data_IF_995988459628
#
_entry.id   IF_995988459628
#
_cell.length_a   1.000
_cell.length_b   1.000
_cell.length_c   1.000
_cell.angle_alpha   90.00
_cell.angle_beta   90.00
_cell.angle_gamma   90.00
#
_symmetry.space_group_name_H-M   'P 1'
#
loop_
_entity.id
_entity.type
_entity.pdbx_description
1 polymer ?
#
# COMPACT_ATOMS: atom_id res chain seq x y z
N UNK A 1 -36.46 35.32 82.01
CA UNK A 1 -35.04 35.45 82.62
C UNK A 1 -34.49 36.08 81.72
N UNK A 2 -34.06 37.60 81.04
CA UNK A 2 -33.03 38.35 81.69
C UNK A 2 -31.54 37.68 80.85
N UNK A 3 -31.43 38.28 79.38
CA UNK A 3 -30.77 39.25 79.69
C UNK A 3 -29.26 39.16 79.36
N UNK A 4 -27.85 39.22 78.51
CA UNK A 4 -27.72 40.80 77.67
C UNK A 4 -26.36 40.71 77.42
N UNK A 5 -25.95 41.34 76.23
CA UNK A 5 -24.56 41.48 75.54
C UNK A 5 -23.39 40.84 75.83
N UNK A 6 -22.74 40.93 74.93
CA UNK A 6 -22.19 41.87 73.67
C UNK A 6 -20.83 41.69 73.08
N UNK A 7 -20.15 42.12 72.11
CA UNK A 7 -19.20 42.57 71.53
C UNK A 7 -17.98 42.35 71.73
N UNK A 8 -16.95 42.28 70.67
CA UNK A 8 -16.15 42.39 69.15
C UNK A 8 -15.10 42.61 69.47
N UNK A 9 -14.61 42.48 68.16
CA UNK A 9 -12.97 43.07 67.91
C UNK A 9 -12.06 41.89 67.76
N UNK A 10 -11.46 41.51 66.61
CA UNK A 10 -10.70 41.88 65.08
C UNK A 10 -9.49 41.23 64.61
N UNK A 11 -9.39 41.35 63.32
CA UNK A 11 -8.17 41.10 62.46
C UNK A 11 -7.41 39.65 62.34
N UNK A 12 -6.62 39.63 61.46
CA UNK A 12 -5.98 39.12 60.46
C UNK A 12 -6.14 38.83 59.05
N UNK A 13 -5.67 39.92 58.42
CA UNK A 13 -5.44 40.15 57.22
C UNK A 13 -4.18 39.23 56.76
N UNK A 14 -4.10 38.51 55.53
CA UNK A 14 -2.88 38.08 54.73
C UNK A 14 -3.43 37.57 53.31
N UNK A 15 -2.98 38.58 52.38
CA UNK A 15 -3.05 38.42 50.97
C UNK A 15 -2.40 36.94 50.24
N UNK A 16 -2.62 37.03 49.32
CA UNK A 16 -2.21 36.13 47.81
C UNK A 16 -0.78 35.27 47.92
N UNK A 17 -1.24 34.21 47.02
CA UNK A 17 -0.15 34.24 45.80
C UNK A 17 -0.99 32.83 45.36
N UNK A 18 -0.78 33.27 44.09
CA UNK A 18 -1.16 32.08 43.38
C UNK A 18 -0.08 30.74 42.78
N UNK A 19 -0.62 29.51 42.40
CA UNK A 19 -0.35 28.85 41.09
C UNK A 19 -1.06 28.09 40.34
N UNK A 20 -1.23 28.40 39.28
CA UNK A 20 -2.15 27.69 38.34
C UNK A 20 -1.25 26.71 38.05
N UNK A 21 -1.82 25.59 37.62
CA UNK A 21 -1.61 24.47 37.38
C UNK A 21 -2.67 23.94 36.06
N UNK A 22 -1.20 24.06 34.70
CA UNK A 22 -1.63 23.69 33.61
C UNK A 22 -2.22 22.32 33.35
N UNK A 23 -3.57 22.42 33.18
CA UNK A 23 -4.42 21.37 32.34
C UNK A 23 -3.45 21.18 30.89
N UNK A 24 -2.75 19.98 31.34
CA UNK A 24 -2.15 18.84 29.71
C UNK A 24 -3.18 19.27 28.46
N UNK A 25 -3.06 20.03 27.73
CA UNK A 25 -3.44 20.03 26.63
C UNK A 25 -3.63 18.42 26.26
N UNK A 26 -4.61 18.03 25.58
CA UNK A 26 -4.71 16.68 24.94
C UNK A 26 -4.13 16.49 24.22
N UNK A 27 -3.57 14.84 23.76
CA UNK A 27 -2.36 14.38 22.68
C UNK A 27 -3.67 14.66 21.28
N UNK A 28 -4.04 15.45 20.53
CA UNK A 28 -4.49 14.96 19.39
C UNK A 28 -4.08 14.13 18.69
N UNK A 29 -4.98 13.08 18.28
CA UNK A 29 -4.55 12.17 17.61
C UNK A 29 -4.39 12.00 16.14
N UNK A 30 -3.22 12.84 15.73
CA UNK A 30 -2.33 12.93 14.58
C UNK A 30 -3.82 12.15 13.27
N UNK A 31 -4.58 12.51 12.91
CA UNK A 31 -5.19 11.80 12.15
C UNK A 31 -4.11 11.21 11.50
N UNK A 32 -4.42 10.02 10.83
CA UNK A 32 -3.51 9.18 10.45
C UNK A 32 -3.55 9.38 8.50
N UNK A 33 -2.81 10.14 7.86
CA UNK A 33 -3.00 10.50 6.71
C UNK A 33 -3.46 9.19 5.99
N UNK A 34 -4.91 9.09 5.17
CA UNK A 34 -5.26 7.92 4.78
C UNK A 34 -4.56 8.23 3.37
N UNK A 35 -3.89 6.93 3.22
CA UNK A 35 -3.46 6.54 1.92
C UNK A 35 -4.05 6.65 0.86
N UNK A 36 -4.73 7.20 0.47
CA UNK A 36 -6.14 7.59 -0.86
C UNK A 36 -5.33 6.52 -2.03
N UNK A 37 -4.23 6.60 -2.79
CA UNK A 37 -3.82 5.71 -3.67
C UNK A 37 -4.35 4.51 -2.94
N UNK A 38 -3.72 3.86 -2.27
CA UNK A 38 -3.34 2.93 -1.57
C UNK A 38 -5.12 2.23 -1.61
N UNK A 39 -6.58 3.11 -1.31
CA UNK A 39 -7.38 2.59 -0.81
C UNK A 39 -8.11 2.84 -1.98
N UNK A 40 -8.11 4.06 -2.88
CA UNK A 40 -8.67 3.59 -4.40
C UNK A 40 -7.76 2.35 -5.02
N UNK A 41 -7.13 2.18 -4.82
CA UNK A 41 -6.11 0.46 -5.63
C UNK A 41 -7.02 -0.55 -5.25
N UNK A 42 -6.62 -0.93 -3.54
CA UNK A 42 -7.62 -1.91 -2.73
C UNK A 42 -9.14 -2.14 -4.11
N UNK A 43 -10.21 -0.64 -3.99
CA UNK A 43 -11.33 -0.70 -4.31
C UNK A 43 -11.27 -1.12 -5.84
N UNK A 44 -10.28 -0.70 -6.91
CA UNK A 44 -10.21 -1.11 -7.92
C UNK A 44 -9.63 -2.17 -7.83
N UNK A 45 -9.16 -2.65 -7.45
CA UNK A 45 -9.00 -4.51 -7.38
C UNK A 45 -10.19 -5.45 -7.11
N UNK A 46 -10.69 -4.76 -6.20
CA UNK A 46 -12.02 -5.54 -5.64
C UNK A 46 -12.86 -5.57 -6.74
N UNK A 47 -13.28 -4.66 -7.31
CA UNK A 47 -14.19 -4.10 -8.24
C UNK A 47 -13.69 -4.69 -9.94
N UNK A 48 -12.87 -4.57 -10.39
CA UNK A 48 -12.52 -5.10 -11.27
C UNK A 48 -11.47 -6.30 -11.56
N UNK A 49 -10.88 -6.40 -10.70
CA UNK A 49 -10.00 -7.81 -10.67
C UNK A 49 -10.97 -9.11 -9.88
N UNK A 50 -11.39 -8.95 -8.86
CA UNK A 50 -12.09 -9.68 -7.88
C UNK A 50 -13.16 -10.58 -8.46
N UNK A 51 -14.02 -10.19 -9.11
CA UNK A 51 -14.82 -10.29 -9.75
C UNK A 51 -15.23 -11.22 -10.52
N UNK A 52 -13.38 -11.40 -11.12
CA UNK A 52 -13.19 -12.61 -12.15
C UNK A 52 -12.58 -13.48 -11.24
N UNK A 53 -13.06 -14.70 -11.68
CA UNK A 53 -12.61 -15.82 -10.56
C UNK A 53 -11.50 -16.60 -10.74
N UNK A 54 -10.72 -15.79 -10.95
CA UNK A 54 -9.32 -16.52 -11.00
C UNK A 54 -9.01 -17.60 -10.00
N UNK A 55 -8.65 -18.65 -10.75
CA UNK A 55 -8.19 -19.66 -10.11
C UNK A 55 -6.77 -19.72 -9.40
N UNK A 56 -7.13 -20.74 -7.83
CA UNK A 56 -6.34 -20.46 -6.99
C UNK A 56 -4.76 -21.56 -7.72
N UNK A 57 -3.90 -20.65 -7.66
CA UNK A 57 -2.25 -20.99 -7.84
C UNK A 57 -1.87 -22.53 -6.84
N UNK A 58 -1.24 -23.31 -7.20
CA UNK A 58 0.01 -23.84 -6.27
C UNK A 58 1.19 -22.92 -5.63
N UNK A 59 1.75 -23.34 -5.20
CA UNK A 59 2.88 -22.62 -4.59
C UNK A 59 4.41 -22.34 -5.76
N UNK A 60 4.26 -23.80 -6.77
CA UNK A 60 5.31 -24.01 -7.70
C UNK A 60 4.76 -22.87 -8.83
N UNK A 61 3.17 -23.21 -9.09
CA UNK A 61 2.80 -22.01 -10.03
C UNK A 61 3.22 -20.68 -9.89
N UNK A 62 2.63 -20.36 -8.43
CA UNK A 62 3.31 -18.80 -7.85
C UNK A 62 4.57 -18.14 -8.56
N UNK A 63 5.71 -19.45 -8.07
CA UNK A 63 7.12 -19.25 -8.51
C UNK A 63 7.65 -18.93 -9.96
N UNK A 64 6.70 -19.96 -11.30
CA UNK A 64 6.49 -19.44 -12.46
C UNK A 64 6.54 -18.51 -13.11
N UNK A 65 5.35 -18.35 -12.47
CA UNK A 65 4.76 -16.58 -12.74
C UNK A 65 5.45 -15.48 -12.11
N UNK A 66 6.12 -15.33 -11.18
CA UNK A 66 7.23 -14.64 -10.38
C UNK A 66 8.26 -14.69 -11.48
N UNK A 67 8.71 -15.86 -11.89
CA UNK A 67 9.74 -16.42 -12.88
C UNK A 67 9.69 -14.96 -14.49
N UNK A 68 8.35 -15.59 -14.51
CA UNK A 68 8.17 -15.06 -16.39
C UNK A 68 8.11 -13.31 -15.97
N UNK A 69 7.05 -13.38 -15.04
CA UNK A 69 7.08 -11.42 -14.56
C UNK A 69 8.55 -10.66 -14.26
N UNK A 70 9.28 -11.34 -13.79
CA UNK A 70 10.81 -10.85 -13.53
C UNK A 70 11.35 -10.72 -14.70
N UNK A 71 11.76 -11.93 -15.41
CA UNK A 71 11.83 -12.02 -17.53
C UNK A 71 11.24 -10.65 -17.79
N UNK A 72 10.27 -10.30 -17.54
CA UNK A 72 9.73 -9.06 -18.86
C UNK A 72 10.15 -7.89 -18.14
N UNK A 73 9.85 -8.10 -16.71
CA UNK A 73 10.26 -6.44 -16.21
C UNK A 73 11.44 -6.26 -16.55
N UNK A 74 12.59 -6.88 -15.71
CA UNK A 74 14.11 -7.06 -15.86
C UNK A 74 14.99 -7.62 -16.74
N UNK A 75 14.54 -8.20 -17.71
CA UNK A 75 15.38 -9.08 -18.86
C UNK A 75 15.00 -10.79 -18.73
N UNK A 76 15.67 -11.30 -19.60
CA UNK A 76 15.65 -12.77 -19.66
C UNK A 76 16.04 -13.45 -18.62
N UNK A 77 17.92 -12.72 -18.21
CA UNK A 77 18.35 -13.59 -17.39
C UNK A 77 18.22 -12.79 -15.87
N UNK A 78 17.25 -12.34 -15.70
CA UNK A 78 16.56 -11.91 -13.79
C UNK A 78 16.62 -12.72 -12.82
N UNK A 79 17.12 -12.78 -11.95
CA UNK A 79 17.19 -13.00 -11.04
C UNK A 79 15.91 -13.31 -10.11
N UNK A 80 14.35 -14.03 -9.76
CA UNK A 80 13.45 -13.85 -9.66
C UNK A 80 13.62 -13.33 -7.47
N UNK A 81 12.88 -12.90 -6.76
CA UNK A 81 12.59 -13.12 -5.85
C UNK A 81 11.97 -13.81 -5.32
N UNK A 82 12.70 -14.78 -4.03
CA UNK A 82 12.55 -15.53 -3.63
C UNK A 82 10.82 -15.90 -3.15
N UNK A 83 9.80 -17.29 -3.46
CA UNK A 83 8.95 -17.11 -3.46
C UNK A 83 8.31 -18.25 -2.17
N UNK A 84 7.63 -17.53 -1.03
CA UNK A 84 7.65 -18.32 0.07
C UNK A 84 6.31 -18.48 0.26
N UNK A 85 5.65 -19.38 1.14
CA UNK A 85 4.25 -19.97 1.32
C UNK A 85 3.27 -18.89 2.20
N UNK A 86 3.97 -18.22 2.48
CA UNK A 86 3.68 -17.28 3.95
C UNK A 86 2.46 -17.34 5.32
N UNK A 87 2.85 -18.91 5.45
CA UNK A 87 2.43 -19.47 6.56
C UNK A 87 2.44 -18.50 7.39
N UNK A 88 1.40 -18.56 8.60
CA UNK A 88 0.82 -17.87 9.55
C UNK A 88 0.85 -16.09 9.14
N UNK A 89 0.82 -15.93 8.09
CA UNK A 89 0.49 -14.39 7.42
C UNK A 89 -0.72 -14.43 7.24
N UNK A 90 -1.34 -12.69 7.54
CA UNK A 90 -2.30 -12.20 7.20
C UNK A 90 -2.30 -11.49 6.08
N UNK A 91 -1.77 -11.00 5.40
CA UNK A 91 -1.44 -10.52 4.16
C UNK A 91 -0.61 -11.00 3.26
N UNK A 92 -0.41 -10.88 1.86
CA UNK A 92 0.90 -10.97 1.17
C UNK A 92 1.60 -9.93 1.04
N UNK A 93 3.15 -9.95 0.83
CA UNK A 93 3.62 -8.99 0.87
C UNK A 93 4.84 -9.40 -0.05
N UNK A 94 5.42 -8.26 -0.84
CA UNK A 94 6.41 -8.71 -2.03
C UNK A 94 7.57 -7.83 -1.80
N UNK A 95 8.35 -7.34 -1.72
CA UNK A 95 10.05 -6.96 -2.12
C UNK A 95 10.84 -7.55 -3.42
N UNK A 96 12.04 -6.92 -3.67
CA UNK A 96 12.59 -7.73 -4.50
C UNK A 96 13.11 -8.77 -4.17
N UNK A 97 13.73 -8.80 -3.00
CA UNK A 97 14.50 -10.23 -2.18
C UNK A 97 13.00 -11.16 -2.02
N UNK A 98 11.99 -11.04 -1.37
CA UNK A 98 11.11 -12.02 -1.17
C UNK A 98 9.58 -11.96 -1.39
N UNK A 99 8.97 -12.98 -1.44
CA UNK A 99 7.47 -12.87 -1.60
C UNK A 99 6.83 -13.63 -1.17
N UNK A 100 6.11 -13.34 0.36
CA UNK A 100 5.31 -13.78 0.91
C UNK A 100 3.70 -13.93 0.20
N UNK A 101 3.39 -15.37 -0.51
CA UNK A 101 2.02 -15.70 -0.90
C UNK A 101 1.36 -16.69 0.33
N UNK A 102 0.28 -16.63 1.08
CA UNK A 102 -0.18 -17.05 1.69
C UNK A 102 -1.51 -18.10 1.10
N UNK A 103 -1.71 -19.14 1.10
CA UNK A 103 -2.71 -20.08 0.22
C UNK A 103 -4.03 -19.28 -0.33
N UNK A 104 -4.85 -18.25 0.61
CA UNK A 104 -5.59 -17.24 -0.06
C UNK A 104 -5.38 -16.63 -0.96
N UNK A 105 -4.04 -15.93 -1.27
CA UNK A 105 -3.55 -14.93 -2.00
C UNK A 105 -2.90 -15.86 -2.75
N UNK A 106 -2.87 -16.76 -3.37
CA UNK A 106 -2.26 -17.16 -5.08
C UNK A 106 -3.25 -17.12 -5.93
N UNK A 107 -3.50 -16.08 -6.41
CA UNK A 107 -4.14 -15.81 -7.61
C UNK A 107 -3.22 -15.10 -8.07
N UNK A 108 -3.46 -14.62 -9.69
CA UNK A 108 -2.78 -14.24 -10.51
C UNK A 108 -2.82 -12.70 -10.30
N UNK A 109 -3.56 -12.14 -9.91
CA UNK A 109 -3.37 -10.61 -10.31
C UNK A 109 -2.60 -10.04 -8.57
N UNK A 110 -2.62 -11.25 -7.78
CA UNK A 110 -2.14 -10.63 -6.55
C UNK A 110 -0.61 -11.07 -6.49
N UNK A 111 -0.25 -12.15 -7.55
CA UNK A 111 1.38 -12.40 -7.37
C UNK A 111 1.74 -11.64 -8.49
N UNK A 112 0.86 -11.08 -9.15
CA UNK A 112 1.91 -9.17 -9.86
C UNK A 112 1.60 -8.18 -9.50
N UNK A 113 1.14 -8.17 -8.37
CA UNK A 113 0.61 -7.06 -7.39
C UNK A 113 1.67 -6.97 -6.77
N UNK A 114 2.50 -8.27 -6.00
CA UNK A 114 3.56 -8.52 -5.23
C UNK A 114 4.68 -8.24 -5.97
N UNK A 115 4.66 -8.38 -7.67
CA UNK A 115 5.84 -8.55 -8.19
C UNK A 115 6.13 -7.05 -8.71
N UNK A 116 5.29 -6.13 -8.39
CA UNK A 116 4.81 -4.74 -8.95
C UNK A 116 6.01 -4.08 -7.70
N UNK A 117 5.82 -4.20 -6.16
CA UNK A 117 6.07 -3.98 -5.27
C UNK A 117 7.49 -4.16 -5.48
N UNK A 118 8.45 -5.58 -5.81
CA UNK A 118 9.98 -5.35 -5.39
C UNK A 118 10.42 -4.56 -6.94
N UNK A 119 9.94 -3.83 -7.97
CA UNK A 119 10.32 -3.18 -8.68
C UNK A 119 10.33 -1.19 -8.60
N UNK A 120 9.23 -1.59 -7.56
CA UNK A 120 9.15 0.05 -7.55
C UNK A 120 8.84 0.59 -6.19
N UNK A 121 9.78 2.15 -5.99
CA UNK A 121 9.93 1.97 -4.43
C UNK A 121 8.65 3.08 -3.73
N UNK A 122 8.08 3.32 -4.51
CA UNK A 122 6.35 4.48 -4.33
C UNK A 122 5.48 3.70 -3.80
N UNK A 123 5.57 2.26 -3.33
CA UNK A 123 5.12 1.51 -2.37
C UNK A 123 3.55 1.34 -3.50
N UNK A 124 2.54 2.40 -3.53
CA UNK A 124 0.74 2.36 -4.40
C UNK A 124 1.26 3.28 -5.05
N UNK A 125 2.05 4.00 -5.17
CA UNK A 125 2.17 5.18 -6.24
C UNK A 125 1.56 4.71 -7.35
N UNK A 126 2.17 6.22 -8.10
CA UNK A 126 1.77 6.07 -9.54
C UNK A 126 2.94 5.22 -10.50
N UNK A 127 3.92 4.85 -10.29
CA UNK A 127 4.82 3.55 -10.48
C UNK A 127 4.74 2.71 -10.53
N UNK A 128 4.24 1.97 -9.23
CA UNK A 128 3.63 0.84 -8.87
C UNK A 128 2.63 1.00 -10.00
N UNK A 129 1.54 1.64 -9.47
CA UNK A 129 -0.03 1.29 -10.51
C UNK A 129 0.50 1.46 -12.12
N UNK A 130 1.68 1.92 -12.64
CA UNK A 130 1.93 1.66 -13.74
C UNK A 130 2.93 0.08 -14.30
N UNK A 131 3.83 -0.20 -13.26
CA UNK A 131 4.22 -1.26 -13.38
C UNK A 131 2.89 -2.96 -13.03
N UNK A 132 2.22 -2.53 -12.52
CA UNK A 132 1.35 -3.55 -12.40
C UNK A 132 0.40 -3.77 -13.31
N UNK A 133 -0.38 -2.54 -13.71
CA UNK A 133 -0.72 -2.17 -15.27
C UNK A 133 -0.03 -3.17 -16.36
N UNK A 134 1.22 -2.97 -16.70
CA UNK A 134 1.82 -3.53 -17.22
C UNK A 134 1.99 -4.83 -17.54
N UNK A 135 1.80 -6.02 -16.14
CA UNK A 135 2.05 -6.79 -15.98
C UNK A 135 0.49 -7.37 -16.07
N UNK A 136 -0.68 -6.58 -15.57
CA UNK A 136 -2.12 -7.18 -16.27
C UNK A 136 -2.00 -7.17 -17.59
N UNK A 137 -1.68 -6.28 -17.97
CA UNK A 137 -1.90 -6.33 -19.65
C UNK A 137 -0.98 -7.54 -20.06
N UNK A 138 0.08 -7.55 -19.86
CA UNK A 138 0.68 -9.22 -20.69
C UNK A 138 0.24 -10.35 -20.32
N UNK A 139 0.30 -10.88 -18.60
CA UNK A 139 0.03 -11.79 -18.29
C UNK A 139 -1.42 -12.25 -17.71
N UNK A 140 -2.35 -11.38 -17.80
CA UNK A 140 -3.79 -11.49 -17.61
C UNK A 140 -4.43 -10.93 -18.57
N UNK A 141 -4.38 -10.46 -20.11
CA UNK A 141 -4.71 -10.70 -20.60
C UNK A 141 -5.84 -9.59 -20.94
N UNK A 142 -5.42 -8.39 -20.05
CA UNK A 142 -6.17 -6.90 -20.36
C UNK A 142 -5.76 -6.19 -21.00
N UNK A 143 -6.97 -5.77 -22.13
CA UNK A 143 -6.43 -4.58 -22.94
C UNK A 143 -6.51 -3.53 -22.03
N UNK A 144 -4.95 -2.83 -22.94
CA UNK A 144 -4.14 -1.91 -22.08
C UNK A 144 -4.97 -0.35 -22.36
N UNK A 145 -5.81 -0.43 -23.24
CA UNK A 145 -6.49 1.09 -23.02
C UNK A 145 -7.93 1.31 -22.53
N UNK A 146 -8.68 -0.25 -22.36
CA UNK A 146 -9.39 -0.19 -20.90
C UNK A 146 -9.13 -0.54 -20.09
N UNK A 147 -7.96 -0.78 -19.76
CA UNK A 147 -7.59 -0.91 -18.18
C UNK A 147 -7.03 0.46 -17.82
N UNK A 148 -6.28 1.22 -18.65
CA UNK A 148 -5.81 2.48 -18.35
C UNK A 148 -6.71 3.41 -17.84
N UNK A 149 -8.15 3.14 -18.71
CA UNK A 149 -9.07 3.76 -18.98
C UNK A 149 -10.10 3.89 -17.29
N UNK A 150 -10.21 2.72 -16.72
CA UNK A 150 -10.70 2.10 -15.71
C UNK A 150 -9.43 2.71 -14.17
N UNK A 151 -8.61 2.28 -14.82
CA UNK A 151 -7.45 2.95 -13.77
C UNK A 151 -7.70 4.64 -12.92
N UNK A 152 -7.72 5.32 -14.30
CA UNK A 152 -7.73 6.82 -14.05
C UNK A 152 -9.38 7.35 -13.67
N UNK A 153 -10.29 6.61 -14.12
CA UNK A 153 -11.47 6.27 -13.76
C UNK A 153 -12.17 5.77 -11.95
N UNK A 154 -10.98 5.08 -11.88
CA UNK A 154 -10.47 5.23 -10.33
C UNK A 154 -10.28 6.01 -9.11
N UNK A 155 -9.63 7.44 -10.21
CA UNK A 155 -8.73 8.33 -9.36
C UNK A 155 -7.62 8.24 -8.84
N UNK A 156 -7.08 6.73 -9.82
CA UNK A 156 -6.04 6.65 -9.21
C UNK A 156 -4.53 7.59 -10.72
N UNK A 157 -3.78 7.69 -9.79
CA UNK A 157 -2.50 8.23 -10.40
C UNK A 157 -1.48 6.91 -11.12
N UNK A 158 -1.04 7.32 -12.31
CA UNK A 158 -0.61 6.27 -13.23
C UNK A 158 0.80 7.04 -13.93
N UNK A 159 1.98 6.40 -13.88
CA UNK A 159 2.71 7.20 -14.01
C UNK A 159 2.88 6.82 -15.93
N UNK A 160 3.64 7.92 -16.78
CA UNK A 160 4.01 7.19 -17.72
C UNK A 160 4.32 5.86 -18.27
N UNK A 161 4.18 5.62 -19.23
CA UNK A 161 5.24 4.36 -19.73
C UNK A 161 7.01 4.10 -19.41
N UNK A 162 7.44 5.34 -20.18
CA UNK A 162 8.84 5.67 -20.20
C UNK A 162 9.30 5.96 -18.60
N UNK A 163 8.68 6.48 -17.75
CA UNK A 163 9.06 6.54 -16.45
C UNK A 163 9.49 5.08 -15.53
N UNK A 164 8.69 4.35 -15.81
CA UNK A 164 8.89 3.08 -15.57
C UNK A 164 10.02 1.97 -16.11
N UNK A 165 10.14 2.79 -16.89
CA UNK A 165 11.55 1.93 -18.18
C UNK A 165 12.99 2.89 -17.55
N UNK A 166 12.23 4.04 -17.52
CA UNK A 166 13.84 4.49 -16.68
C UNK A 166 14.31 4.18 -15.48
N UNK A 167 13.28 3.49 -15.09
CA UNK A 167 13.64 2.73 -13.72
C UNK A 167 13.93 1.39 -13.60
N UNK A 168 13.76 0.64 -15.01
CA UNK A 168 14.02 -0.76 -14.96
C UNK A 168 15.51 -0.97 -15.26
N UNK A 169 15.87 -2.14 -15.67
CA UNK A 169 17.16 -2.80 -16.62
C UNK A 169 16.90 -2.49 -18.03
N UNK A 170 18.05 -1.99 -18.74
CA UNK A 170 17.86 -1.83 -20.32
C UNK A 170 17.63 -3.02 -20.69
N UNK A 171 18.09 -4.46 -20.27
CA UNK A 171 17.50 -5.50 -21.07
C UNK A 171 16.60 -5.68 -20.93
N UNK A 172 15.64 -5.05 -19.87
CA UNK A 172 13.75 -5.22 -19.82
C UNK A 172 13.54 -4.68 -21.38
N UNK A 173 14.33 -4.01 -22.12
CA UNK A 173 13.99 -2.93 -23.45
C UNK A 173 13.65 -4.39 -24.80
N UNK A 174 14.63 -4.77 -24.76
CA UNK A 174 14.73 -6.38 -25.70
C UNK A 174 13.21 -7.46 -25.34
N UNK A 175 13.48 -7.91 -24.04
CA UNK A 175 12.19 -8.72 -24.26
C UNK A 175 11.18 -8.35 -24.68
N UNK A 176 10.41 -6.82 -24.24
CA UNK A 176 9.61 -5.87 -24.22
C UNK A 176 9.32 -5.82 -26.26
N UNK A 177 10.22 -6.01 -26.97
CA UNK A 177 9.97 -5.78 -28.27
C UNK A 177 9.33 -7.10 -29.06
N UNK A 178 9.63 -8.10 -28.39
CA UNK A 178 8.94 -9.28 -28.69
C UNK A 178 8.06 -9.53 -28.63
N UNK A 179 7.03 -8.87 -27.85
CA UNK A 179 6.21 -8.95 -27.35
C UNK A 179 4.61 -7.92 -27.81
N UNK A 180 5.58 -7.52 -29.20
CA UNK A 180 4.22 -6.67 -30.16
C UNK A 180 4.13 -7.40 -31.48
#
# INVERSE_FOLDING_TARGET
>A
MRAARGRDKVAGVRRHREKAAVRGTGRTAAARVRDVQRARLYAFEDRELRVLAWPQLSLAACRGWVGVAYAFLEGPGAEPPRVTDGRGRRHAAGSREVIHLPRWARRLPVVLHECAHGVTPDRHGPLFVRAYVELLVVFAGYGRLELETAVRRAGLRIAPRAALFELLPPASLAARQALR
#
